data_IF_234152457800
#
_entry.id   IF_234152457800
#
_cell.length_a   1.000
_cell.length_b   1.000
_cell.length_c   1.000
_cell.angle_alpha   90.00
_cell.angle_beta   90.00
_cell.angle_gamma   90.00
#
_symmetry.space_group_name_H-M   'P 1'
#
loop_
_entity.id
_entity.type
_entity.pdbx_description
1 polymer ?
#
# COMPACT_ATOMS: atom_id res chain seq x y z
N UNK A 1 -3.41 -14.08 -35.23
CA UNK A 1 -4.27 -12.69 -34.06
C UNK A 1 -3.15 -12.55 -33.01
N UNK A 2 -2.72 -11.01 -33.42
CA UNK A 2 -1.88 -10.35 -31.95
C UNK A 2 -2.73 -10.73 -30.94
N UNK A 3 -2.69 -10.92 -30.09
CA UNK A 3 -3.24 -11.17 -28.60
C UNK A 3 -2.15 -9.74 -28.42
N UNK A 4 -2.68 -8.47 -28.33
CA UNK A 4 -2.04 -7.40 -27.87
C UNK A 4 -1.23 -7.24 -26.48
N UNK A 5 0.14 -7.29 -26.03
CA UNK A 5 0.78 -7.61 -25.27
C UNK A 5 -0.06 -6.66 -24.12
N UNK A 6 -0.67 -6.97 -23.01
CA UNK A 6 -1.26 -6.19 -21.58
C UNK A 6 -0.16 -5.51 -21.53
N UNK A 7 -0.22 -4.00 -21.38
CA UNK A 7 0.75 -3.13 -21.15
C UNK A 7 1.15 -3.26 -19.65
N UNK A 8 2.08 -3.19 -18.97
CA UNK A 8 2.54 -3.68 -18.10
C UNK A 8 3.58 -1.93 -17.50
N UNK A 9 3.57 -1.41 -16.62
CA UNK A 9 3.94 -0.47 -15.89
C UNK A 9 5.12 -0.22 -16.17
N UNK A 10 5.80 1.09 -16.72
CA UNK A 10 5.16 2.06 -16.70
C UNK A 10 4.20 2.88 -18.08
N UNK A 11 3.57 1.55 -18.85
CA UNK A 11 3.06 1.69 -20.54
C UNK A 11 1.32 1.24 -19.63
N UNK A 12 0.97 1.25 -19.01
CA UNK A 12 -0.34 0.97 -18.37
C UNK A 12 -1.09 1.83 -17.56
N UNK A 13 -2.85 1.91 -17.92
CA UNK A 13 -3.16 2.98 -16.50
C UNK A 13 -2.58 2.70 -15.15
N UNK A 14 -1.50 3.79 -14.66
CA UNK A 14 -1.78 3.50 -13.09
C UNK A 14 -1.74 4.84 -12.27
N UNK A 15 -2.80 4.26 -11.14
CA UNK A 15 -3.41 5.68 -10.39
C UNK A 15 -2.07 6.36 -9.60
N UNK A 16 -2.02 7.82 -9.75
CA UNK A 16 -0.79 8.41 -9.38
C UNK A 16 -1.16 9.37 -7.86
N UNK A 17 -1.40 9.49 -6.42
CA UNK A 17 -1.17 10.57 -6.23
C UNK A 17 -0.03 11.25 -5.92
N UNK A 18 -0.16 12.60 -5.19
CA UNK A 18 0.78 13.41 -4.03
C UNK A 18 0.31 13.73 -2.93
N UNK A 19 1.26 12.82 -2.04
CA UNK A 19 0.66 13.03 -0.69
C UNK A 19 1.71 13.59 0.32
N UNK A 20 0.86 14.33 1.02
CA UNK A 20 1.68 15.09 2.11
C UNK A 20 1.97 14.36 3.65
N UNK A 21 3.17 14.18 3.73
CA UNK A 21 3.42 13.53 4.85
C UNK A 21 4.65 13.78 5.91
N UNK A 22 4.01 13.45 6.88
CA UNK A 22 5.32 13.89 8.23
C UNK A 22 4.08 15.36 8.57
N UNK A 23 5.21 16.29 10.00
CA UNK A 23 4.66 17.35 10.14
C UNK A 23 3.50 17.18 11.12
N UNK A 24 3.38 15.94 11.66
CA UNK A 24 2.14 15.56 12.89
C UNK A 24 3.19 14.64 13.95
N UNK A 25 2.78 14.96 15.16
CA UNK A 25 3.11 13.92 16.38
C UNK A 25 1.96 12.24 16.13
N UNK A 26 2.40 11.53 16.58
CA UNK A 26 1.47 9.98 16.69
C UNK A 26 0.05 10.29 17.02
N UNK A 27 0.41 11.47 18.19
CA UNK A 27 -1.04 11.42 18.93
C UNK A 27 -1.67 12.54 17.92
N UNK A 28 -1.68 13.38 17.20
CA UNK A 28 -1.90 14.72 16.45
C UNK A 28 -2.59 13.60 15.42
N UNK A 29 -1.86 12.36 14.84
CA UNK A 29 -2.09 11.58 13.62
C UNK A 29 -3.22 10.87 13.46
N UNK A 30 -2.86 10.41 15.28
CA UNK A 30 -4.02 9.24 15.72
C UNK A 30 -5.57 9.92 15.51
N UNK A 31 -5.32 11.65 16.50
CA UNK A 31 -6.98 12.12 16.25
C UNK A 31 -7.18 12.65 15.34
N UNK A 32 -6.46 12.85 14.03
CA UNK A 32 -6.80 13.52 12.74
C UNK A 32 -7.64 11.97 12.46
N UNK A 33 -7.32 11.01 12.29
CA UNK A 33 -7.67 9.48 11.86
C UNK A 33 -8.81 9.16 12.84
N UNK A 34 -9.28 9.95 13.65
CA UNK A 34 -10.07 9.52 14.82
C UNK A 34 -11.44 10.68 14.35
N UNK A 35 -11.27 11.83 13.74
CA UNK A 35 -11.87 12.91 13.48
C UNK A 35 -12.69 12.27 12.45
N UNK A 36 -12.00 12.14 11.26
CA UNK A 36 -12.20 11.49 9.96
C UNK A 36 -13.48 10.13 10.35
N UNK A 37 -13.40 9.38 11.62
CA UNK A 37 -14.09 8.13 11.35
C UNK A 37 -13.42 6.90 11.03
N UNK A 38 -12.05 7.24 10.79
CA UNK A 38 -11.09 6.21 10.32
C UNK A 38 -11.20 5.20 11.27
N UNK A 39 -11.29 3.66 11.07
CA UNK A 39 -11.66 3.08 11.83
C UNK A 39 -9.89 1.93 12.02
N UNK A 40 -9.34 1.45 12.53
CA UNK A 40 -8.20 1.01 13.18
C UNK A 40 -8.56 -0.90 13.60
N UNK A 41 -7.78 -2.17 12.92
CA UNK A 41 -8.00 -3.19 13.84
C UNK A 41 -6.85 -3.59 14.59
N UNK A 42 -6.54 -4.49 15.46
CA UNK A 42 -5.90 -4.73 16.34
C UNK A 42 -4.84 -4.43 16.29
N UNK A 43 -4.66 -5.40 15.09
CA UNK A 43 -3.04 -5.34 14.10
C UNK A 43 -2.55 -3.80 13.67
N UNK A 44 -3.43 -3.18 13.41
CA UNK A 44 -3.28 -1.79 12.54
C UNK A 44 -2.40 -0.55 13.73
N UNK A 45 -3.75 -0.93 14.96
CA UNK A 45 -3.26 -0.43 16.48
C UNK A 45 -2.02 -0.77 16.83
N UNK A 46 -1.72 -1.92 17.23
CA UNK A 46 -0.42 -2.74 17.54
C UNK A 46 0.87 -1.92 16.39
N UNK A 47 0.58 -1.92 15.33
CA UNK A 47 1.98 -1.31 14.46
C UNK A 47 1.97 -0.07 14.93
N UNK A 48 1.14 0.90 14.98
CA UNK A 48 0.90 2.32 15.26
C UNK A 48 1.95 2.88 16.22
N UNK A 49 1.29 1.91 17.04
CA UNK A 49 1.94 2.17 18.70
C UNK A 49 3.28 1.75 19.01
N UNK A 50 3.94 0.76 18.04
CA UNK A 50 5.36 0.54 18.19
C UNK A 50 6.39 1.80 17.69
N UNK A 51 7.47 1.17 18.66
CA UNK A 51 8.56 2.74 18.77
C UNK A 51 9.09 2.40 18.23
N UNK A 52 9.36 1.52 17.10
CA UNK A 52 9.83 1.75 15.65
C UNK A 52 9.27 2.15 14.18
N UNK A 53 7.76 2.25 14.78
CA UNK A 53 7.01 3.35 13.90
C UNK A 53 7.16 4.22 14.21
N UNK A 54 7.67 5.39 13.17
CA UNK A 54 8.39 6.40 13.18
C UNK A 54 7.57 7.11 12.38
N UNK A 55 7.70 8.87 12.60
CA UNK A 55 6.80 9.75 11.85
C UNK A 55 8.21 10.87 11.26
N UNK A 56 7.65 11.76 10.57
CA UNK A 56 9.16 12.92 10.54
C UNK A 56 8.22 14.11 10.90
N UNK A 57 9.03 14.56 11.81
CA UNK A 57 8.64 16.19 12.05
C UNK A 57 8.34 17.53 11.02
N UNK A 58 9.24 16.70 9.36
CA UNK A 58 9.23 17.59 8.80
C UNK A 58 8.36 17.13 7.56
N UNK A 59 7.16 17.93 7.23
CA UNK A 59 6.61 17.50 6.16
C UNK A 59 7.39 17.40 4.58
N UNK A 60 6.96 16.51 3.84
CA UNK A 60 7.14 16.30 2.78
C UNK A 60 6.64 15.33 1.70
N UNK A 61 6.23 15.72 0.43
CA UNK A 61 5.82 15.16 -1.09
C UNK A 61 6.43 13.43 -1.56
N UNK A 62 5.58 12.18 -1.37
CA UNK A 62 5.57 11.63 -2.09
C UNK A 62 4.47 11.42 -2.97
N UNK A 63 5.17 10.98 -4.13
CA UNK A 63 4.66 10.38 -5.45
C UNK A 63 4.38 8.71 -5.05
N UNK A 64 2.36 8.88 -4.35
CA UNK A 64 2.49 7.34 -3.96
C UNK A 64 1.95 6.63 -5.66
N UNK A 65 2.38 5.37 -6.33
CA UNK A 65 2.05 5.09 -7.24
C UNK A 65 0.77 3.99 -7.05
N UNK A 66 0.12 3.37 -7.00
CA UNK A 66 -0.94 2.38 -7.29
C UNK A 66 -1.04 1.49 -7.99
N UNK A 67 -0.10 0.60 -8.49
CA UNK A 67 0.08 -0.80 -10.08
C UNK A 67 -0.72 -1.89 -8.97
N UNK A 68 -1.57 -2.28 -10.51
CA UNK A 68 -1.63 -4.16 -9.41
C UNK A 68 -0.36 -5.09 -9.76
N UNK A 69 -0.86 -5.73 -8.96
CA UNK A 69 0.38 -7.29 -9.37
C UNK A 69 0.54 -7.72 -10.21
N UNK A 70 -0.44 -7.79 -11.49
CA UNK A 70 -0.68 -7.57 -13.01
C UNK A 70 0.15 -6.56 -13.86
N UNK A 71 0.28 -5.71 -13.00
CA UNK A 71 0.44 -4.27 -13.79
C UNK A 71 2.22 -4.27 -13.98
N UNK A 72 2.83 -5.07 -12.99
CA UNK A 72 4.21 -4.97 -12.90
C UNK A 72 4.52 -6.50 -13.41
N UNK A 73 3.73 -7.18 -14.09
CA UNK A 73 4.40 -8.14 -15.38
C UNK A 73 3.60 -9.50 -14.45
N UNK A 74 3.10 -9.96 -13.23
CA UNK A 74 2.40 -11.36 -12.95
C UNK A 74 1.09 -11.50 -13.00
N UNK A 75 0.76 -11.38 -13.81
CA UNK A 75 -0.65 -12.09 -14.59
C UNK A 75 -1.19 -13.21 -13.77
N UNK A 76 -0.06 -14.08 -13.17
CA UNK A 76 -0.70 -15.83 -12.21
C UNK A 76 -0.29 -15.19 -10.40
N UNK A 77 -0.06 -13.89 -10.47
CA UNK A 77 0.03 -13.52 -9.16
C UNK A 77 1.69 -14.00 -8.91
N UNK A 78 2.17 -13.59 -7.64
CA UNK A 78 3.40 -13.07 -7.57
C UNK A 78 3.48 -13.45 -5.67
N UNK A 79 4.96 -13.72 -5.46
CA UNK A 79 5.40 -13.47 -3.20
C UNK A 79 5.75 -11.81 -3.66
N UNK A 80 5.57 -11.26 -2.62
CA UNK A 80 5.95 -9.92 -2.15
C UNK A 80 7.19 -9.74 -2.27
N UNK A 81 8.32 -10.60 -1.91
CA UNK A 81 9.64 -10.42 -2.39
C UNK A 81 9.87 -10.15 -3.40
N UNK A 82 9.45 -10.79 -4.86
CA UNK A 82 9.60 -10.83 -6.34
C UNK A 82 8.43 -9.42 -6.51
N UNK A 83 7.77 -9.33 -6.03
CA UNK A 83 6.93 -7.78 -6.65
C UNK A 83 7.85 -6.61 -6.04
N UNK A 84 8.16 -6.40 -5.13
CA UNK A 84 9.16 -5.54 -4.61
C UNK A 84 10.78 -5.59 -5.51
N UNK A 85 11.12 -6.46 -6.01
CA UNK A 85 12.12 -6.76 -6.52
C UNK A 85 11.73 -6.12 -7.55
N UNK A 86 10.64 -6.45 -8.63
CA UNK A 86 10.16 -5.84 -10.08
C UNK A 86 10.13 -4.70 -9.95
N UNK A 87 9.15 -4.31 -8.90
CA UNK A 87 8.76 -2.81 -8.53
C UNK A 87 10.07 -1.66 -8.43
N UNK A 88 10.97 -2.34 -7.87
CA UNK A 88 12.45 -1.81 -8.37
C UNK A 88 12.76 -1.23 -9.39
N UNK A 89 13.43 -2.43 -10.12
CA UNK A 89 13.95 -2.62 -11.56
C UNK A 89 12.81 -1.46 -12.41
N UNK A 90 11.55 -1.25 -12.17
CA UNK A 90 10.61 -0.53 -13.19
C UNK A 90 10.68 1.16 -12.40
N UNK A 91 11.52 1.40 -11.36
CA UNK A 91 11.58 2.50 -10.94
C UNK A 91 10.80 3.27 -9.84
N UNK A 92 10.10 2.04 -8.91
CA UNK A 92 9.10 2.41 -7.73
C UNK A 92 9.80 1.91 -6.59
N UNK A 93 10.15 2.26 -5.38
CA UNK A 93 10.33 1.64 -4.44
C UNK A 93 9.56 1.55 -2.98
N UNK A 94 10.06 0.90 -2.16
CA UNK A 94 8.95 0.93 -0.52
C UNK A 94 8.89 2.33 -0.09
N UNK A 95 7.49 2.60 0.27
CA UNK A 95 7.30 3.72 1.13
C UNK A 95 7.77 3.35 2.28
N UNK A 96 7.82 4.81 2.42
CA UNK A 96 7.77 4.96 4.50
C UNK A 96 6.58 4.04 5.08
N UNK A 97 6.69 3.86 6.17
CA UNK A 97 5.51 3.61 6.50
C UNK A 97 4.46 4.14 7.37
N UNK A 98 4.76 5.44 7.54
CA UNK A 98 3.97 6.70 7.69
C UNK A 98 2.88 7.00 6.26
N UNK A 99 3.86 6.69 5.63
CA UNK A 99 2.67 7.05 4.41
C UNK A 99 1.00 6.32 4.62
N UNK A 100 0.82 4.84 5.25
CA UNK A 100 -0.20 4.59 5.00
C UNK A 100 -1.17 5.25 5.97
N UNK A 101 -0.80 5.67 7.62
CA UNK A 101 -1.87 7.01 7.96
C UNK A 101 -2.13 7.83 6.88
N UNK A 102 -1.14 8.63 6.36
CA UNK A 102 -1.50 9.81 5.46
C UNK A 102 -2.04 9.86 4.52
N UNK A 103 -1.71 8.46 3.83
CA UNK A 103 -2.30 8.74 2.07
C UNK A 103 -4.02 7.64 2.55
N UNK A 104 -4.39 7.98 4.02
CA UNK A 104 -5.52 7.11 4.24
C UNK A 104 -6.61 8.55 4.63
N UNK A 105 -6.00 9.24 5.15
CA UNK A 105 -6.65 10.42 5.43
C UNK A 105 -6.85 11.66 4.21
N UNK A 106 -5.82 11.14 3.09
CA UNK A 106 -6.34 11.78 1.52
C UNK A 106 -6.98 11.17 1.15
N UNK A 107 -7.17 9.77 1.43
CA UNK A 107 -7.64 8.89 0.26
C UNK A 107 -9.17 8.48 0.90
N UNK A 108 -10.43 9.58 0.95
CA UNK A 108 -11.59 9.39 1.86
C UNK A 108 -12.73 8.72 1.27
N UNK A 109 -12.72 8.93 -0.35
CA UNK A 109 -13.42 8.57 -1.38
C UNK A 109 -13.20 7.44 -1.96
N UNK A 110 -12.18 6.43 -1.05
CA UNK A 110 -12.22 4.58 -1.44
C UNK A 110 -13.43 4.18 -1.59
N UNK A 111 -13.92 3.48 -3.23
CA UNK A 111 -14.45 2.51 -3.45
C UNK A 111 -15.04 1.58 -2.36
N UNK A 112 -16.40 1.33 -2.06
CA UNK A 112 -16.46 -0.23 -1.14
C UNK A 112 -15.89 -1.48 -2.07
N UNK A 113 -15.03 -1.75 -0.72
CA UNK A 113 -14.50 -3.23 -0.99
C UNK A 113 -14.90 -4.29 -1.00
N UNK A 114 -16.66 -4.30 -0.35
CA UNK A 114 -17.46 -5.39 -0.43
C UNK A 114 -18.02 -5.66 -1.03
N UNK A 115 -17.81 -6.51 -2.01
CA UNK A 115 -18.91 -6.53 -3.35
C UNK A 115 -19.81 -7.83 -2.94
N UNK A 116 -20.06 -8.06 -1.60
CA UNK A 116 -21.18 -9.25 -1.40
C UNK A 116 -20.23 -10.79 -1.79
N UNK A 117 -19.40 -10.83 -2.17
CA UNK A 117 -18.66 -12.25 -2.20
C UNK A 117 -17.85 -12.79 -1.02
N UNK A 118 -18.13 -13.82 -0.86
CA UNK A 118 -17.58 -14.39 0.78
C UNK A 118 -15.75 -13.83 0.74
N UNK A 119 -15.45 -13.15 1.71
CA UNK A 119 -13.94 -13.37 2.29
C UNK A 119 -13.18 -14.75 2.31
N UNK A 120 -12.56 -14.83 0.79
CA UNK A 120 -12.14 -15.95 0.99
C UNK A 120 -10.76 -16.02 2.14
N UNK A 121 -10.28 -17.49 2.97
CA UNK A 121 -9.21 -17.37 3.40
C UNK A 121 -7.99 -17.37 3.01
N UNK A 122 -6.63 -16.47 2.91
CA UNK A 122 -5.22 -16.46 2.35
C UNK A 122 -5.52 -15.12 0.83
N UNK A 123 -6.20 -14.79 1.01
CA UNK A 123 -6.69 -13.83 -0.32
C UNK A 123 -6.37 -12.49 0.63
N UNK A 124 -5.58 -11.10 -0.45
CA UNK A 124 -5.74 -10.01 -0.15
C UNK A 124 -7.56 -9.45 -0.10
N UNK A 125 -8.16 -8.57 1.02
CA UNK A 125 -9.58 -8.31 0.76
C UNK A 125 -9.63 -7.56 -0.53
N UNK A 126 -10.45 -7.97 -1.55
CA UNK A 126 -11.54 -7.20 -2.35
C UNK A 126 -11.58 -5.53 -2.24
N UNK A 127 -11.05 -4.81 -3.41
CA UNK A 127 -10.68 -3.06 -2.84
C UNK A 127 -9.61 -2.66 -1.88
N UNK A 128 -8.93 -3.67 -1.27
CA UNK A 128 -8.01 -3.62 -0.33
C UNK A 128 -6.54 -2.38 -1.27
N UNK A 129 -5.94 -1.79 -0.70
CA UNK A 129 -4.66 -1.06 -0.86
C UNK A 129 -3.97 -1.36 -0.07
N UNK A 130 -2.58 -1.56 -0.63
CA UNK A 130 -1.71 -2.55 0.42
C UNK A 130 -0.33 -0.90 0.81
N UNK A 131 0.25 -0.96 1.40
CA UNK A 131 1.43 0.06 1.92
C UNK A 131 2.48 -0.99 1.39
N UNK A 132 3.03 -0.75 0.09
CA UNK A 132 4.53 -1.49 0.15
C UNK A 132 5.70 -0.89 1.02
N UNK A 133 5.86 -1.63 2.00
CA UNK A 133 6.52 -1.00 3.00
C UNK A 133 8.11 -2.27 3.81
N UNK A 134 8.96 -1.64 4.58
CA UNK A 134 10.16 -2.87 4.95
C UNK A 134 9.19 -3.07 6.50
N UNK A 135 9.45 -4.21 6.67
CA UNK A 135 8.60 -4.84 8.03
C UNK A 135 9.55 -4.41 9.16
N UNK A 136 8.71 -4.08 10.16
CA UNK A 136 9.73 -3.16 11.55
C UNK A 136 10.00 -5.03 12.35
N UNK A 137 9.52 -6.29 12.00
CA UNK A 137 10.01 -7.52 12.56
C UNK A 137 9.80 -8.37 11.91
N UNK A 138 10.99 -9.43 11.82
CA UNK A 138 10.43 -10.85 11.35
C UNK A 138 9.44 -11.88 12.08
N UNK A 139 9.36 -11.28 13.25
CA UNK A 139 8.04 -12.61 14.01
C UNK A 139 7.04 -12.49 13.37
N UNK A 140 6.37 -13.52 12.86
CA UNK A 140 4.98 -13.79 12.08
C UNK A 140 3.86 -13.53 12.52
N UNK A 141 3.81 -13.20 14.28
CA UNK A 141 2.17 -12.72 14.45
C UNK A 141 2.87 -11.24 14.69
N UNK A 142 3.65 -10.63 14.53
CA UNK A 142 3.70 -9.01 14.38
C UNK A 142 3.63 -8.78 13.00
N UNK A 143 2.62 -7.30 12.82
CA UNK A 143 2.12 -6.74 11.70
C UNK A 143 3.58 -6.30 10.93
N UNK A 144 2.97 -6.89 9.54
CA UNK A 144 4.03 -6.81 8.32
C UNK A 144 3.91 -4.84 7.66
N UNK A 145 2.82 -4.84 7.77
CA UNK A 145 2.19 -3.03 7.25
C UNK A 145 1.39 -2.73 7.40
N UNK A 146 0.67 -1.71 6.68
CA UNK A 146 -0.62 -1.09 6.54
C UNK A 146 -1.39 -1.03 5.30
N UNK A 147 -2.49 -1.70 5.36
CA UNK A 147 -3.44 -1.33 3.95
C UNK A 147 -4.67 -0.79 4.57
N UNK A 148 -5.35 -0.46 3.22
CA UNK A 148 -6.58 0.91 3.12
C UNK A 148 -7.73 0.35 2.99
N UNK A 149 -8.97 -0.18 3.53
CA UNK A 149 -9.79 -0.57 2.79
C UNK A 149 -11.26 0.20 3.49
N UNK A 150 -12.58 0.31 2.46
CA UNK A 150 -13.88 0.26 2.95
C UNK A 150 -14.49 -0.65 3.34
N UNK A 151 -15.36 -0.99 4.19
CA UNK A 151 -16.35 -2.31 4.51
C UNK A 151 -17.22 -1.27 5.12
N UNK A 152 -18.59 -1.68 3.94
CA UNK A 152 -20.04 -1.30 4.74
C UNK A 152 -19.91 0.00 4.93
N UNK A 153 -19.44 0.94 4.30
CA UNK A 153 -19.23 2.52 4.07
C UNK A 153 -18.16 2.99 5.09
N UNK A 154 -17.61 2.33 6.03
CA UNK A 154 -16.75 2.45 6.91
C UNK A 154 -15.26 2.51 6.46
N UNK A 155 -14.33 3.52 6.62
CA UNK A 155 -13.13 3.90 6.10
C UNK A 155 -11.82 2.89 7.59
N UNK A 156 -11.09 2.06 6.72
CA UNK A 156 -10.05 1.73 7.47
C UNK A 156 -9.29 1.72 7.01
N UNK A 157 -7.82 1.83 8.20
CA UNK A 157 -6.63 1.63 8.23
C UNK A 157 -6.14 0.56 8.75
N UNK A 158 -5.78 -0.73 8.26
CA UNK A 158 -5.57 -1.86 9.04
C UNK A 158 -4.08 -2.59 8.73
N UNK A 159 -3.70 -3.16 9.77
CA UNK A 159 -2.79 -3.90 9.98
C UNK A 159 -3.02 -5.48 9.52
N UNK A 160 -1.54 -5.75 8.77
CA UNK A 160 -1.80 -7.25 8.10
C UNK A 160 -0.92 -7.90 9.13
N UNK A 161 -0.64 -9.30 8.82
CA UNK A 161 -0.03 -10.17 8.88
C UNK A 161 -0.04 -11.18 7.49
N UNK A 162 1.11 -11.26 7.01
CA UNK A 162 1.48 -12.14 6.24
C UNK A 162 2.85 -13.30 6.36
N UNK A 163 2.99 -14.04 5.96
CA UNK A 163 4.53 -15.04 5.61
C UNK A 163 4.59 -14.33 3.98
N UNK A 164 6.03 -14.73 4.16
CA UNK A 164 6.81 -14.93 2.69
C UNK A 164 6.70 -16.20 1.98
N UNK A 165 5.54 -17.05 1.95
CA UNK A 165 4.75 -17.71 1.00
C UNK A 165 3.56 -17.54 0.48
N UNK A 166 3.01 -16.28 0.99
CA UNK A 166 2.00 -15.62 0.96
C UNK A 166 2.01 -15.34 -0.96
N UNK A 167 1.23 -15.84 -1.53
CA UNK A 167 0.72 -15.51 -3.15
C UNK A 167 -0.23 -14.95 -3.28
N UNK A 168 0.32 -13.18 -3.46
CA UNK A 168 -0.92 -11.74 -4.11
C UNK A 168 -1.47 -12.97 -5.50
N UNK A 169 -2.49 -12.16 -4.94
CA UNK A 169 -3.68 -11.94 -6.72
C UNK A 169 -2.77 -11.38 -7.30
N UNK A 170 -3.52 -11.47 -8.78
CA UNK A 170 -2.74 -10.53 -9.81
C UNK A 170 -4.01 -9.18 -9.95
N UNK A 171 -4.53 -9.47 -9.11
CA UNK A 171 -5.68 -7.98 -8.92
C UNK A 171 -5.62 -7.31 -7.60
N UNK A 172 -4.37 -7.84 -7.01
CA UNK A 172 -4.22 -7.10 -5.91
C UNK A 172 -3.74 -5.66 -5.75
N UNK A 173 -4.23 -4.80 -5.29
CA UNK A 173 -3.61 -3.09 -5.53
C UNK A 173 -1.95 -3.13 -4.29
N UNK A 174 -1.11 -2.12 -4.94
CA UNK A 174 -0.12 -1.98 -3.68
C UNK A 174 0.44 -0.67 -4.36
N UNK A 175 0.90 0.23 -3.06
CA UNK A 175 1.24 1.88 -3.10
C UNK A 175 2.85 1.28 -3.21
N UNK A 176 3.32 2.14 -4.46
CA UNK A 176 5.08 2.13 -3.96
C UNK A 176 5.27 3.80 -4.09
N UNK A 177 6.65 4.22 -3.06
CA UNK A 177 7.11 6.03 -4.12
C UNK A 177 6.94 5.40 -5.40
N UNK A 178 7.04 6.32 -6.02
CA UNK A 178 7.86 6.69 -7.65
C UNK A 178 9.66 7.13 -6.88
N UNK A 179 10.79 6.39 -7.81
CA UNK A 179 11.81 6.33 -7.66
C UNK A 179 12.40 8.10 -8.46
N UNK A 180 12.53 9.04 -7.89
CA UNK A 180 12.60 9.99 -8.87
C UNK A 180 13.98 10.20 -8.97
N UNK A 181 14.76 9.64 -8.83
CA UNK A 181 16.23 9.43 -9.70
C UNK A 181 16.20 8.47 -10.50
N UNK A 182 15.43 7.56 -11.12
CA UNK A 182 15.46 7.07 -12.54
C UNK A 182 14.82 7.51 -13.06
N UNK A 183 14.26 9.05 -13.50
CA UNK A 183 13.93 10.07 -14.25
C UNK A 183 15.17 9.96 -14.87
N UNK A 184 16.21 10.16 -14.61
CA UNK A 184 17.61 10.55 -15.28
C UNK A 184 18.15 9.86 -16.40
N UNK A 185 17.44 8.35 -16.68
CA UNK A 185 17.85 7.19 -17.44
C UNK A 185 17.11 6.85 -18.16
N UNK A 186 16.38 8.03 -18.95
CA UNK A 186 15.72 7.66 -20.45
C UNK A 186 16.72 8.53 -21.51
N UNK A 187 17.34 8.21 -21.85
CA UNK A 187 18.10 9.21 -23.43
C UNK A 187 16.70 9.08 -23.87
N UNK A 188 16.35 10.34 -24.66
CA UNK A 188 15.47 11.06 -25.67
C UNK A 188 16.48 9.93 -26.63
#
# INVERSE_FOLDING_TARGET
MNVGRDKIYPDCPTLIRTVEVGGLTKSQLLQKLQQHSILMNKLGERLFADDKFTISDTIYSVRAVEPKVRDLGFPEGTTIPQLFEKANQVGLKLCPLELGPHLRLEYLDQPEGHSGKPSWRHRAPYGSVTIASEILSKDVDFPKGFYLRRIEGALWLRGYIADDLHVLEPDDHFVFCQNENLKKKIPY
#
